data_IF_764221188359
#
_entry.id   IF_764221188359
#
_cell.length_a   1.000
_cell.length_b   1.000
_cell.length_c   1.000
_cell.angle_alpha   90.00
_cell.angle_beta   90.00
_cell.angle_gamma   90.00
#
_symmetry.space_group_name_H-M   'P 1'
#
loop_
_entity.id
_entity.type
_entity.pdbx_description
1 polymer ?
#
# COMPACT_ATOMS: atom_id res chain seq x y z
N UNK A 1 -2.75 10.29 11.53
CA UNK A 1 -2.96 10.12 10.25
C UNK A 1 -2.18 8.97 9.69
N UNK A 2 -2.67 8.19 8.94
CA UNK A 2 -2.34 6.72 8.04
C UNK A 2 -2.32 7.24 6.57
N UNK A 3 -1.39 7.05 6.13
CA UNK A 3 -1.52 6.53 4.37
C UNK A 3 -1.94 5.51 3.59
N UNK A 4 -2.74 5.42 2.39
CA UNK A 4 -2.36 4.05 1.74
C UNK A 4 -2.31 4.97 0.14
N UNK A 5 -1.86 4.42 -0.61
CA UNK A 5 -1.44 4.48 -1.81
C UNK A 5 -2.50 4.61 -2.75
N UNK A 6 -3.74 3.72 -2.50
CA UNK A 6 -4.92 3.33 -3.16
C UNK A 6 -6.29 3.74 -2.36
N UNK A 7 -6.97 4.14 -2.92
CA UNK A 7 -8.43 4.35 -2.02
C UNK A 7 -9.15 3.40 -1.77
N UNK A 8 -9.20 2.18 -2.10
CA UNK A 8 -9.78 1.02 -1.71
C UNK A 8 -9.42 0.96 -0.40
N UNK A 9 -8.02 0.75 -0.39
CA UNK A 9 -7.19 0.30 0.82
C UNK A 9 -7.38 1.01 1.84
N UNK A 10 -7.30 2.37 1.71
CA UNK A 10 -7.47 3.39 2.49
C UNK A 10 -9.19 3.27 3.38
N UNK A 11 -10.03 3.24 2.48
CA UNK A 11 -11.34 3.45 2.92
C UNK A 11 -11.49 1.56 3.63
N UNK A 12 -11.27 0.47 2.73
CA UNK A 12 -11.63 -1.21 3.52
C UNK A 12 -10.73 -0.77 4.94
N UNK A 13 -9.67 -0.28 4.94
CA UNK A 13 -8.85 -0.30 6.43
C UNK A 13 -9.45 0.25 7.22
N UNK A 14 -9.83 1.61 6.84
CA UNK A 14 -10.76 2.66 8.08
C UNK A 14 -12.09 1.91 8.46
N UNK A 15 -12.58 0.78 7.56
CA UNK A 15 -14.12 0.16 8.16
C UNK A 15 -13.67 -1.03 8.88
N UNK A 16 -12.79 -1.56 8.91
CA UNK A 16 -12.03 -2.60 9.19
C UNK A 16 -11.69 -2.06 10.64
N UNK A 17 -11.00 -1.13 10.70
CA UNK A 17 -10.30 -0.68 12.50
C UNK A 17 -11.52 -0.45 13.29
N UNK A 18 -12.56 0.91 12.36
CA UNK A 18 -13.37 0.97 13.19
C UNK A 18 -14.82 -0.07 13.89
N UNK A 19 -14.73 -1.21 12.81
CA UNK A 19 -15.05 -2.64 13.40
C UNK A 19 -14.52 -2.99 14.62
N UNK A 20 -13.48 -3.64 14.49
CA UNK A 20 -12.59 -4.12 15.77
C UNK A 20 -12.46 -2.51 16.51
N UNK A 21 -12.47 -1.58 16.84
CA UNK A 21 -13.01 -0.75 17.41
C UNK A 21 -14.36 -0.89 18.45
N UNK A 22 -15.33 -1.05 17.57
CA UNK A 22 -16.69 -1.25 17.54
C UNK A 22 -17.20 0.65 17.96
N UNK A 23 -16.28 1.31 17.32
CA UNK A 23 -16.96 2.37 16.62
C UNK A 23 -17.76 2.46 15.20
N UNK A 24 -18.32 3.72 15.31
CA UNK A 24 -18.94 3.96 14.12
C UNK A 24 -18.04 4.92 13.66
N UNK A 25 -17.79 4.83 11.83
CA UNK A 25 -16.68 4.83 10.69
C UNK A 25 -17.22 6.31 10.74
N UNK A 26 -16.33 7.25 10.33
CA UNK A 26 -16.27 8.80 10.75
C UNK A 26 -16.73 9.38 11.95
N UNK A 27 -16.83 8.87 13.20
CA UNK A 27 -16.37 8.56 14.70
C UNK A 27 -14.64 9.33 15.25
N UNK A 28 -14.45 8.39 15.68
CA UNK A 28 -12.91 8.27 15.94
C UNK A 28 -12.54 8.11 14.94
N UNK A 29 -12.52 6.65 14.72
CA UNK A 29 -11.55 6.31 13.06
C UNK A 29 -12.87 7.04 11.73
N UNK A 30 -11.82 7.58 11.05
CA UNK A 30 -12.34 8.21 9.95
C UNK A 30 -11.30 7.95 8.10
N UNK A 31 -11.96 8.58 7.19
CA UNK A 31 -11.05 8.25 6.06
C UNK A 31 -11.85 9.47 5.51
N UNK A 32 -10.33 9.67 4.58
CA UNK A 32 -10.57 10.31 3.37
C UNK A 32 -9.77 10.39 2.47
N UNK A 33 -10.30 10.36 1.10
CA UNK A 33 -9.82 9.57 -0.24
C UNK A 33 -10.39 10.70 -1.28
N UNK A 34 -9.49 12.20 -1.87
CA UNK A 34 -9.83 12.98 -2.76
C UNK A 34 -10.88 13.48 -2.42
N UNK A 35 -12.45 13.39 -2.97
CA UNK A 35 -13.84 14.14 -2.66
C UNK A 35 -14.46 13.50 -1.76
N UNK A 36 -14.34 12.04 -1.53
CA UNK A 36 -14.88 11.52 -0.69
C UNK A 36 -14.34 11.65 1.20
N UNK A 37 -15.20 11.67 1.54
CA UNK A 37 -14.47 11.63 2.99
C UNK A 37 -15.50 11.41 4.58
N UNK A 38 -15.09 10.46 5.33
CA UNK A 38 -16.26 10.34 6.94
C UNK A 38 -15.43 10.54 7.80
N UNK A 39 -15.33 11.69 8.14
CA UNK A 39 -14.80 12.56 9.33
C UNK A 39 -15.65 13.50 9.79
N UNK A 40 -15.80 12.93 11.59
CA UNK A 40 -15.97 14.17 12.29
C UNK A 40 -15.50 15.16 12.67
N UNK A 41 -15.77 16.15 12.61
CA UNK A 41 -15.27 17.69 12.65
C UNK A 41 -16.20 17.63 14.21
N UNK A 42 -15.27 17.88 15.05
CA UNK A 42 -16.05 18.29 16.47
C UNK A 42 -17.24 19.01 16.54
N UNK A 43 -18.09 18.29 16.79
CA UNK A 43 -19.77 18.78 16.73
C UNK A 43 -19.09 18.90 18.63
N UNK A 44 -19.89 20.60 18.76
CA UNK A 44 -20.31 20.87 20.30
C UNK A 44 -20.81 19.75 21.29
N UNK A 45 -21.89 18.88 20.75
CA UNK A 45 -22.71 18.24 21.68
C UNK A 45 -22.05 16.87 21.41
N UNK A 46 -21.04 16.39 20.90
CA UNK A 46 -20.92 15.13 20.58
C UNK A 46 -19.27 15.04 20.49
N UNK A 47 -18.74 14.96 21.52
CA UNK A 47 -17.12 15.14 22.09
C UNK A 47 -15.91 14.30 21.40
N UNK A 48 -16.30 13.86 19.84
CA UNK A 48 -15.32 12.77 19.48
C UNK A 48 -15.27 13.22 18.15
N UNK A 49 -13.66 13.66 18.20
CA UNK A 49 -13.05 14.40 17.00
C UNK A 49 -12.41 12.71 16.28
N UNK A 50 -12.56 12.81 14.85
CA UNK A 50 -11.56 12.02 14.25
C UNK A 50 -9.86 11.79 14.80
N UNK A 51 -10.04 10.72 15.64
CA UNK A 51 -8.34 10.94 15.87
C UNK A 51 -7.33 9.66 15.27
N UNK A 52 -7.76 8.94 14.56
CA UNK A 52 -7.29 8.13 13.54
C UNK A 52 -7.54 8.25 12.16
N UNK A 53 -7.22 8.60 11.32
CA UNK A 53 -7.71 9.03 9.85
C UNK A 53 -7.12 8.60 9.00
N UNK A 54 -7.95 7.83 8.30
CA UNK A 54 -6.65 6.97 6.84
C UNK A 54 -7.23 8.27 5.80
N UNK A 55 -6.26 8.29 4.86
CA UNK A 55 -6.15 9.29 3.77
C UNK A 55 -5.24 8.54 2.81
N UNK A 56 -5.22 9.03 1.45
CA UNK A 56 -4.84 8.69 0.01
C UNK A 56 -2.94 9.41 0.17
N UNK A 57 -2.44 8.38 -0.41
CA UNK A 57 -1.15 9.46 -0.02
C UNK A 57 -1.33 11.29 -1.00
N UNK A 58 -1.90 10.84 -1.99
CA UNK A 58 -2.24 12.53 -2.17
C UNK A 58 -2.61 13.39 -1.98
N UNK A 59 -3.99 13.11 -0.77
CA UNK A 59 -4.48 13.50 0.43
C UNK A 59 -3.67 14.37 1.69
N UNK A 60 -2.67 12.97 2.07
CA UNK A 60 -1.79 13.58 3.02
C UNK A 60 -0.53 14.58 2.46
N UNK A 61 -0.37 14.80 1.14
CA UNK A 61 0.70 15.78 0.33
C UNK A 61 -0.49 17.05 0.47
N UNK A 62 -1.24 16.38 0.02
CA UNK A 62 -2.45 18.73 0.11
C UNK A 62 -2.27 19.23 1.30
N UNK A 63 -2.54 18.04 2.49
CA UNK A 63 -2.82 18.71 3.76
C UNK A 63 -1.49 19.21 4.64
N UNK A 64 -0.21 18.23 3.81
CA UNK A 64 1.33 19.09 4.30
C UNK A 64 1.56 20.31 3.59
N UNK A 65 1.41 20.38 2.16
CA UNK A 65 1.73 21.77 1.21
C UNK A 65 0.36 23.25 2.07
N UNK A 66 -0.66 22.62 2.79
CA UNK A 66 -1.35 23.61 3.07
C UNK A 66 -1.07 24.10 4.37
N UNK A 67 -1.03 22.94 5.14
CA UNK A 67 -0.76 23.31 6.89
C UNK A 67 0.92 24.11 7.25
N UNK A 68 1.74 23.58 6.00
CA UNK A 68 2.85 23.50 6.60
C UNK A 68 3.96 23.45 7.43
N UNK A 69 3.02 22.33 8.43
CA UNK A 69 3.32 22.17 9.42
C UNK A 69 2.67 20.74 9.60
N UNK A 70 3.57 19.47 10.77
CA UNK A 70 3.06 18.63 10.89
C UNK A 70 2.50 18.45 12.28
N UNK A 71 2.71 19.48 13.07
CA UNK A 71 2.43 19.53 14.76
C UNK A 71 0.26 19.13 14.69
N UNK A 72 0.06 19.21 13.98
CA UNK A 72 -1.81 18.78 14.35
C UNK A 72 -1.32 16.93 14.81
N UNK A 73 -0.53 16.69 14.24
CA UNK A 73 -0.60 15.06 14.02
C UNK A 73 0.57 14.39 15.56
N UNK A 74 -0.13 13.58 15.88
CA UNK A 74 1.23 13.09 16.95
C UNK A 74 2.04 11.97 16.25
N UNK A 75 1.24 11.11 15.50
CA UNK A 75 1.70 10.23 14.41
C UNK A 75 1.17 10.27 13.12
N UNK A 76 2.42 10.04 11.79
CA UNK A 76 1.84 9.87 10.77
C UNK A 76 2.41 8.56 10.33
N UNK A 77 1.33 8.14 9.79
CA UNK A 77 2.06 6.68 9.67
C UNK A 77 1.33 6.47 7.60
N UNK A 78 3.04 6.33 7.38
CA UNK A 78 3.19 6.08 5.84
C UNK A 78 3.08 4.59 5.04
N UNK A 79 2.18 3.85 4.72
CA UNK A 79 2.13 2.17 4.52
C UNK A 79 2.42 1.96 2.92
N UNK A 80 2.81 1.37 1.94
CA UNK A 80 3.51 0.57 1.53
C UNK A 80 4.31 1.23 0.70
N UNK A 81 5.31 2.08 1.45
CA UNK A 81 6.25 3.18 0.82
C UNK A 81 7.34 2.18 -0.24
N UNK A 82 6.85 1.08 -0.32
CA UNK A 82 7.45 0.61 -1.46
C UNK A 82 7.33 0.15 -2.83
N UNK A 83 6.24 1.06 -2.57
CA UNK A 83 5.42 1.33 -4.59
C UNK A 83 5.83 2.18 -4.71
N UNK A 84 6.64 3.20 -4.26
CA UNK A 84 7.71 4.38 -4.94
C UNK A 84 6.90 4.93 -5.64
N UNK A 85 5.51 5.76 -5.30
CA UNK A 85 4.79 6.28 -6.29
C UNK A 85 5.12 7.87 -5.96
N UNK A 86 4.71 8.53 -7.08
CA UNK A 86 5.57 10.07 -6.90
C UNK A 86 4.86 10.80 -5.87
N UNK A 87 3.71 10.63 -5.42
CA UNK A 87 3.30 11.19 -4.24
C UNK A 87 4.07 10.74 -2.52
N UNK A 88 4.28 9.16 -2.80
CA UNK A 88 4.76 9.09 -1.56
C UNK A 88 6.49 9.62 -1.11
N UNK A 89 7.06 9.44 -2.01
CA UNK A 89 8.57 10.21 -2.54
C UNK A 89 8.23 12.08 -2.35
N UNK A 90 7.36 12.54 -2.69
CA UNK A 90 6.88 13.66 -2.11
C UNK A 90 6.68 14.25 -0.86
N UNK A 91 6.24 13.35 -0.72
CA UNK A 91 5.29 13.48 0.67
C UNK A 91 6.56 13.02 2.06
N UNK A 92 7.08 12.42 2.06
CA UNK A 92 8.60 11.63 2.70
C UNK A 92 9.33 12.69 2.52
N UNK A 93 10.00 13.67 1.49
CA UNK A 93 10.70 14.84 1.85
C UNK A 93 10.22 15.98 2.11
N UNK A 94 9.13 16.05 2.18
CA UNK A 94 8.55 16.98 3.23
C UNK A 94 8.55 16.81 4.75
N UNK A 95 8.49 15.77 4.95
CA UNK A 95 8.06 15.26 6.38
C UNK A 95 9.78 15.39 6.38
N UNK A 96 10.57 14.78 5.51
CA UNK A 96 11.96 14.54 6.65
C UNK A 96 12.31 16.52 6.74
N UNK A 97 11.97 17.36 5.85
CA UNK A 97 12.07 18.76 6.36
C UNK A 97 11.16 18.88 7.38
N UNK A 98 9.75 18.44 7.71
CA UNK A 98 9.22 19.43 8.79
C UNK A 98 9.68 18.53 10.35
N UNK A 99 9.87 17.43 10.19
CA UNK A 99 10.78 16.82 11.11
C UNK A 99 11.78 17.04 11.54
N UNK A 100 12.77 17.85 11.07
CA UNK A 100 13.64 18.24 11.30
C UNK A 100 13.68 19.14 12.38
N UNK A 101 12.58 20.19 12.55
CA UNK A 101 12.28 21.16 13.35
C UNK A 101 10.97 20.77 14.43
N UNK A 102 10.30 20.06 14.07
CA UNK A 102 8.88 19.51 15.23
C UNK A 102 9.54 18.32 15.71
N UNK A 103 9.97 17.96 17.49
CA UNK A 103 10.37 16.90 17.91
C UNK A 103 8.93 16.41 18.46
N UNK A 104 7.81 17.33 18.16
CA UNK A 104 6.77 16.33 19.24
C UNK A 104 5.76 15.24 18.03
N UNK A 105 6.15 15.14 16.95
CA UNK A 105 5.47 14.09 15.42
C UNK A 105 6.27 13.06 15.55
N UNK A 106 5.88 11.61 15.58
CA UNK A 106 6.47 10.33 15.47
C UNK A 106 6.02 9.97 14.15
N UNK A 107 7.23 9.49 12.82
CA UNK A 107 6.95 9.03 11.73
C UNK A 107 6.67 7.67 11.80
N UNK A 108 6.26 6.75 11.13
CA UNK A 108 6.26 5.28 11.19
C UNK A 108 6.11 4.99 9.60
N UNK A 109 7.33 4.23 8.98
CA UNK A 109 7.15 3.99 7.58
C UNK A 109 7.20 2.70 7.37
N UNK A 110 5.86 1.83 6.83
CA UNK A 110 5.69 0.67 6.44
C UNK A 110 6.04 -0.15 5.18
N UNK A 111 6.56 -1.03 5.03
CA UNK A 111 6.90 -1.77 3.58
C UNK A 111 6.95 -3.07 3.49
N UNK A 112 6.47 -3.69 2.68
CA UNK A 112 6.49 -5.09 2.70
C UNK A 112 7.80 -6.42 1.90
N UNK A 113 8.90 -5.41 2.05
CA UNK A 113 10.40 -5.47 1.40
C UNK A 113 11.30 -5.09 1.97
N UNK A 114 12.62 -5.26 1.99
CA UNK A 114 13.74 -5.62 2.93
C UNK A 114 14.45 -4.35 2.59
N UNK A 115 13.90 -3.31 2.24
CA UNK A 115 15.04 -1.89 1.91
C UNK A 115 14.37 -1.03 3.06
N UNK A 116 14.16 -1.42 4.44
CA UNK A 116 14.14 -0.52 5.47
C UNK A 116 15.45 -0.05 6.11
N UNK A 117 16.75 -0.44 5.62
CA UNK A 117 18.12 0.46 6.41
C UNK A 117 17.90 1.60 5.29
N UNK A 118 17.40 1.87 3.75
CA UNK A 118 18.04 2.70 3.64
C UNK A 118 16.85 3.66 3.65
N UNK A 119 15.51 3.62 4.03
CA UNK A 119 14.85 4.60 4.49
C UNK A 119 14.96 5.25 5.85
N UNK A 120 15.33 4.13 6.79
CA UNK A 120 16.14 4.33 8.12
C UNK A 120 17.15 5.38 7.79
N UNK A 121 18.06 5.42 7.05
CA UNK A 121 19.58 5.92 6.67
C UNK A 121 19.20 7.09 6.37
N UNK A 122 17.64 7.48 5.03
CA UNK A 122 17.21 8.73 4.81
C UNK A 122 16.36 9.11 6.05
N UNK A 123 15.95 8.78 6.98
CA UNK A 123 15.55 9.77 7.85
C UNK A 123 16.13 9.63 9.11
N UNK A 124 17.81 9.75 9.15
CA UNK A 124 18.99 10.06 10.34
C UNK A 124 19.04 11.07 10.24
N UNK A 125 18.82 12.15 9.54
CA UNK A 125 19.05 13.40 9.83
C UNK A 125 20.07 13.61 9.87
N UNK A 126 20.01 14.81 11.25
CA UNK A 126 21.34 15.52 12.46
C UNK A 126 21.51 14.35 13.34
N UNK A 127 20.97 12.92 13.41
CA UNK A 127 21.41 12.63 14.39
C UNK A 127 22.34 11.28 13.96
N UNK A 128 23.52 10.59 14.71
CA UNK A 128 24.17 9.80 15.02
C UNK A 128 23.27 8.26 15.07
N UNK A 129 21.84 8.31 15.62
CA UNK A 129 21.33 7.27 15.46
C UNK A 129 20.29 6.84 14.99
N UNK A 130 20.55 5.77 14.20
CA UNK A 130 19.20 5.08 13.35
C UNK A 130 18.24 5.36 13.73
N UNK A 131 17.41 5.48 12.80
CA UNK A 131 15.41 4.73 13.30
C UNK A 131 15.82 3.42 13.45
N UNK A 132 14.35 3.15 14.17
CA UNK A 132 14.79 1.31 14.63
C UNK A 132 13.45 1.03 13.80
N UNK A 133 14.44 -0.47 13.25
CA UNK A 133 13.56 -1.11 12.09
C UNK A 133 13.21 -2.01 12.93
N UNK A 134 11.85 -2.12 12.99
CA UNK A 134 10.99 -3.38 13.40
C UNK A 134 10.51 -4.53 12.23
N UNK A 135 11.15 -5.52 12.46
CA UNK A 135 10.99 -6.82 11.24
C UNK A 135 9.87 -7.79 11.82
N UNK A 136 8.81 -7.86 11.38
CA UNK A 136 7.63 -8.80 11.13
C UNK A 136 7.92 -10.01 10.66
N UNK A 137 8.26 -10.98 10.81
CA UNK A 137 8.03 -12.61 10.66
C UNK A 137 7.14 -13.03 10.90
N UNK A 138 6.19 -13.29 10.19
CA UNK A 138 4.73 -13.92 9.90
C UNK A 138 4.88 -15.15 9.32
N UNK A 139 4.68 -16.50 9.68
CA UNK A 139 4.85 -17.90 9.10
C UNK A 139 3.63 -17.78 8.10
N UNK A 140 3.91 -18.19 6.69
CA UNK A 140 2.77 -17.73 5.69
C UNK A 140 1.96 -19.14 6.24
N UNK A 141 0.46 -18.81 6.30
CA UNK A 141 -0.92 -19.95 7.07
C UNK A 141 -0.61 -20.36 5.86
N UNK A 142 -0.84 -20.24 4.46
CA UNK A 142 -0.60 -21.42 3.64
C UNK A 142 0.40 -21.69 2.77
N UNK A 143 0.68 -22.79 2.24
CA UNK A 143 1.85 -23.21 1.27
C UNK A 143 2.15 -22.21 -0.01
N UNK A 144 2.92 -22.10 -0.33
CA UNK A 144 2.57 -21.42 -2.13
C UNK A 144 4.15 -22.18 -2.98
N UNK A 145 3.34 -22.81 -3.85
CA UNK A 145 4.49 -23.58 -4.75
C UNK A 145 4.60 -22.03 -5.67
N UNK A 146 5.44 -21.98 -6.33
CA UNK A 146 5.32 -21.64 -7.75
C UNK A 146 6.29 -22.00 -8.60
N UNK A 147 5.42 -21.79 -9.84
CA UNK A 147 5.96 -22.27 -11.10
C UNK A 147 6.31 -20.91 -11.90
N UNK A 148 7.15 -21.56 -12.58
CA UNK A 148 7.65 -20.32 -14.00
C UNK A 148 7.32 -21.58 -15.25
N UNK A 149 7.33 -20.53 -16.31
CA UNK A 149 7.07 -21.33 -17.73
C UNK A 149 7.81 -22.33 -17.73
N UNK A 150 9.61 -22.40 -17.59
CA UNK A 150 9.94 -23.37 -17.84
C UNK A 150 9.74 -24.44 -17.22
N UNK A 151 8.90 -24.77 -15.98
CA UNK A 151 7.94 -25.79 -15.37
C UNK A 151 7.01 -26.42 -15.98
N UNK A 152 6.80 -25.68 -17.31
CA UNK A 152 5.55 -25.83 -17.79
C UNK A 152 5.12 -26.83 -18.68
N UNK A 153 6.48 -27.37 -19.19
CA UNK A 153 6.72 -28.38 -20.34
C UNK A 153 6.07 -28.92 -20.50
N UNK A 154 5.08 -29.93 -19.93
CA UNK A 154 4.03 -30.90 -19.89
C UNK A 154 3.46 -30.50 -20.45
N UNK A 155 2.83 -29.15 -21.18
CA UNK A 155 1.85 -28.05 -21.49
C UNK A 155 2.13 -28.46 -23.40
N UNK A 156 3.20 -29.11 -23.92
CA UNK A 156 3.26 -28.89 -25.30
C UNK A 156 3.56 -27.06 -25.74
N UNK A 157 3.95 -26.31 -24.73
CA UNK A 157 4.41 -24.97 -25.39
C UNK A 157 5.98 -24.60 -25.57
N UNK A 158 5.48 -24.18 -27.32
CA UNK A 158 7.32 -24.37 -27.34
C UNK A 158 7.54 -23.24 -27.39
N UNK A 159 8.86 -22.95 -26.45
CA UNK A 159 9.31 -21.42 -25.59
C UNK A 159 9.83 -20.74 -26.78
N UNK A 160 9.50 -20.84 -28.41
CA UNK A 160 10.08 -20.09 -29.59
C UNK A 160 8.67 -19.20 -29.56
N UNK A 161 7.38 -19.74 -29.04
CA UNK A 161 6.26 -18.80 -29.52
C UNK A 161 6.49 -17.33 -28.32
N UNK A 162 7.21 -17.51 -27.78
CA UNK A 162 7.04 -15.95 -26.81
C UNK A 162 8.42 -15.64 -27.17
N UNK A 163 8.31 -14.08 -27.76
CA UNK A 163 9.17 -12.95 -27.98
C UNK A 163 9.28 -12.25 -26.44
N UNK A 164 10.24 -12.68 -25.76
CA UNK A 164 10.82 -11.65 -24.78
C UNK A 164 10.77 -10.01 -24.89
N UNK A 165 11.68 -10.00 -25.64
CA UNK A 165 12.01 -8.88 -26.37
C UNK A 165 10.38 -7.32 -26.78
N UNK A 166 9.39 -8.07 -27.06
CA UNK A 166 8.69 -7.29 -27.07
C UNK A 166 7.79 -6.88 -26.15
N UNK A 167 7.51 -5.71 -25.07
CA UNK A 167 6.83 -5.14 -24.27
C UNK A 167 5.75 -5.31 -24.19
N UNK A 168 4.83 -6.12 -25.15
CA UNK A 168 3.65 -6.33 -25.33
C UNK A 168 3.52 -7.93 -25.14
N UNK A 169 1.73 -8.05 -24.53
CA UNK A 169 1.35 -9.40 -24.69
C UNK A 169 1.18 -9.73 -25.93
N UNK A 170 1.93 -10.78 -26.52
CA UNK A 170 1.42 -11.54 -27.93
C UNK A 170 -0.34 -12.43 -28.27
N UNK A 171 -0.54 -12.67 -28.98
CA UNK A 171 -1.79 -13.76 -29.02
C UNK A 171 -1.34 -15.08 -28.45
N UNK A 172 -0.15 -15.32 -28.71
CA UNK A 172 0.26 -17.06 -28.05
C UNK A 172 0.65 -16.57 -26.44
N UNK A 173 1.18 -15.62 -26.03
CA UNK A 173 0.80 -15.79 -24.59
C UNK A 173 -0.83 -15.69 -23.96
N UNK A 174 -1.56 -15.17 -24.86
CA UNK A 174 -3.51 -15.36 -24.34
C UNK A 174 -3.08 -16.95 -24.30
N UNK A 175 -3.15 -17.20 -25.83
CA UNK A 175 -3.77 -18.70 -25.44
C UNK A 175 -2.73 -19.70 -24.86
N UNK A 176 -1.71 -19.79 -24.23
CA UNK A 176 -0.87 -20.08 -23.07
C UNK A 176 -1.59 -19.93 -21.70
N UNK A 177 -1.87 -18.95 -21.66
CA UNK A 177 -2.61 -18.39 -20.34
C UNK A 177 -4.13 -18.86 -20.04
N UNK A 178 -4.65 -19.10 -21.41
CA UNK A 178 -6.09 -19.94 -21.73
C UNK A 178 -6.34 -21.31 -21.55
N UNK A 179 -4.70 -21.96 -21.90
CA UNK A 179 -5.03 -23.07 -21.72
C UNK A 179 -4.15 -23.60 -19.90
N UNK A 180 -3.63 -23.00 -19.67
CA UNK A 180 -3.38 -23.03 -18.13
C UNK A 180 -4.62 -22.72 -17.68
N UNK A 181 -5.70 -21.74 -17.78
CA UNK A 181 -6.70 -21.38 -17.04
C UNK A 181 -7.41 -23.01 -16.86
N UNK A 182 -7.67 -23.57 -18.09
CA UNK A 182 -8.54 -24.76 -18.33
C UNK A 182 -7.92 -25.96 -17.73
N UNK A 183 -6.56 -25.98 -18.04
CA UNK A 183 -6.07 -27.37 -17.23
C UNK A 183 -6.24 -27.12 -15.50
N UNK A 184 -6.13 -25.59 -14.83
CA UNK A 184 -6.31 -25.26 -13.16
C UNK A 184 -8.00 -25.88 -13.05
N UNK A 185 -8.88 -25.36 -13.63
CA UNK A 185 -10.14 -25.38 -13.53
C UNK A 185 -10.51 -26.49 -13.62
N UNK A 186 -9.68 -27.76 -14.27
CA UNK A 186 -10.25 -29.33 -14.17
C UNK A 186 -9.24 -29.85 -12.79
N UNK A 187 -8.66 -29.34 -12.06
CA UNK A 187 -8.00 -30.10 -11.45
C UNK A 187 -8.48 -29.18 -9.81
N UNK A 188 -9.35 -28.53 -10.13
CA UNK A 188 -9.52 -27.81 -8.81
C UNK A 188 -10.93 -26.59 -8.39
N UNK A 189 -11.58 -26.77 -7.71
CA UNK A 189 -12.72 -25.79 -7.34
C UNK A 189 -12.66 -24.65 -6.89
N UNK A 190 -11.09 -24.33 -6.94
CA UNK A 190 -10.81 -23.34 -6.08
C UNK A 190 -11.16 -22.16 -7.14
N UNK A 191 -10.64 -20.65 -6.71
CA UNK A 191 -10.83 -19.05 -7.40
C UNK A 191 -9.16 -19.38 -8.28
N UNK A 192 -9.83 -18.72 -9.49
CA UNK A 192 -7.93 -18.52 -10.48
C UNK A 192 -8.07 -16.75 -10.12
N UNK A 193 -6.94 -16.01 -10.43
CA UNK A 193 -6.60 -14.75 -10.11
C UNK A 193 -5.86 -14.17 -10.94
N UNK A 194 -6.20 -13.94 -12.30
CA UNK A 194 -4.82 -13.99 -13.35
C UNK A 194 -4.65 -11.95 -13.48
N UNK A 195 -3.46 -12.26 -13.80
CA UNK A 195 -2.69 -10.52 -13.74
C UNK A 195 -2.60 -10.23 -15.39
N UNK A 196 -3.32 -9.24 -15.48
CA UNK A 196 -2.59 -8.58 -17.40
C UNK A 196 -2.42 -7.89 -17.02
N UNK A 197 -1.57 -6.67 -18.05
CA UNK A 197 -0.96 -5.62 -17.65
C UNK A 197 -1.99 -4.40 -17.89
N UNK A 198 -3.04 -4.50 -18.85
CA UNK A 198 -3.55 -3.64 -18.87
C UNK A 198 -5.39 -3.75 -19.28
N UNK A 199 -5.84 -2.85 -19.21
CA UNK A 199 -7.74 -2.70 -19.38
C UNK A 199 -8.21 -3.36 -20.70
N UNK A 200 -7.35 -2.57 -21.26
CA UNK A 200 -8.07 -3.50 -22.85
C UNK A 200 -7.36 -4.56 -23.43
N UNK A 201 -6.33 -5.70 -22.60
CA UNK A 201 -5.89 -7.02 -22.00
C UNK A 201 -6.78 -8.10 -21.49
#
# INVERSE_FOLDING_TARGET
IVSQPRKIAAITIARRVAKELHCQLGGLVGYQVGLDKKVNKMDIENETKTSLLFCTTGVVLQKLIKEKTVSSYTHIILDEIHERDIDTDLVMAILREFLSVDNGTRLILMSATLNAAKFAKYFTMNSEILPPIVAMTVERPYQIEVMYLDDLQPLEISEDAINYALPSITTEMYQIAAKLITLLLQESDKSILVFLPGYYE
#
